data_IF_262696550748
#
_entry.id   IF_262696550748
#
_cell.length_a   1.000
_cell.length_b   1.000
_cell.length_c   1.000
_cell.angle_alpha   90.00
_cell.angle_beta   90.00
_cell.angle_gamma   90.00
#
_symmetry.space_group_name_H-M   'P 1'
#
loop_
_entity.id
_entity.type
_entity.pdbx_description
1 polymer ?
#
# COMPACT_ATOMS: atom_id res chain seq x y z
N UNK A 1 7.19 9.76 -38.69
CA UNK A 1 6.81 8.79 -37.89
C UNK A 1 5.72 9.29 -36.46
N UNK A 2 4.53 9.48 -36.79
CA UNK A 2 3.76 10.25 -35.45
C UNK A 2 3.55 8.62 -34.53
N UNK A 3 4.34 8.20 -33.47
CA UNK A 3 3.66 7.16 -32.69
C UNK A 3 3.18 7.51 -31.97
N UNK A 4 1.51 7.59 -32.35
CA UNK A 4 0.33 8.04 -31.58
C UNK A 4 -0.03 6.33 -30.79
N UNK A 5 0.20 6.20 -30.30
CA UNK A 5 0.15 5.81 -28.87
C UNK A 5 -1.36 5.09 -29.05
N UNK A 6 -1.51 3.81 -29.76
CA UNK A 6 -2.89 3.25 -29.59
C UNK A 6 -3.19 2.89 -27.95
N UNK A 7 -4.09 4.19 -27.50
CA UNK A 7 -4.89 3.24 -26.05
C UNK A 7 -6.06 2.85 -26.56
N UNK A 8 -6.63 1.38 -25.89
CA UNK A 8 -7.91 0.94 -25.82
C UNK A 8 -8.42 1.83 -24.52
N UNK A 9 -9.60 2.22 -24.92
CA UNK A 9 -10.62 2.96 -23.84
C UNK A 9 -11.01 2.60 -22.36
N UNK A 10 -11.06 1.03 -22.45
CA UNK A 10 -11.55 -0.20 -21.21
C UNK A 10 -10.55 -1.35 -21.23
N UNK A 11 -10.60 -1.77 -19.94
CA UNK A 11 -9.78 -2.84 -19.84
C UNK A 11 -10.72 -4.14 -20.00
N UNK A 12 -10.54 -5.04 -19.85
CA UNK A 12 -10.89 -6.55 -20.12
C UNK A 12 -12.35 -6.77 -19.30
N UNK A 13 -12.08 -6.84 -17.81
CA UNK A 13 -13.29 -6.60 -17.14
C UNK A 13 -13.98 -5.16 -16.42
N UNK A 14 -15.14 -5.07 -16.31
CA UNK A 14 -15.99 -3.91 -15.02
C UNK A 14 -16.92 -5.16 -14.33
N UNK A 15 -16.41 -5.78 -13.35
CA UNK A 15 -17.39 -6.33 -12.23
C UNK A 15 -18.11 -5.51 -11.40
N UNK A 16 -19.37 -5.52 -11.56
CA UNK A 16 -20.45 -4.86 -10.54
C UNK A 16 -20.88 -5.46 -9.85
N UNK A 17 -21.48 -6.75 -9.77
CA UNK A 17 -21.97 -7.98 -9.26
C UNK A 17 -21.48 -9.51 -9.59
N UNK A 18 -21.59 -10.22 -8.59
CA UNK A 18 -21.09 -11.57 -8.78
C UNK A 18 -19.93 -11.95 -8.51
N UNK A 19 -19.33 -13.33 -9.17
CA UNK A 19 -17.85 -13.89 -8.79
C UNK A 19 -17.55 -13.89 -10.29
N UNK A 20 -16.13 -13.98 -10.23
CA UNK A 20 -15.04 -13.73 -11.19
C UNK A 20 -13.75 -14.77 -10.83
N UNK A 21 -13.71 -15.69 -11.68
CA UNK A 21 -12.30 -16.37 -11.74
C UNK A 21 -11.58 -16.04 -13.37
N UNK A 22 -10.49 -15.98 -13.08
CA UNK A 22 -9.60 -15.86 -14.29
C UNK A 22 -8.49 -16.54 -13.90
N UNK A 23 -7.95 -17.47 -14.94
CA UNK A 23 -6.80 -18.49 -14.85
C UNK A 23 -5.87 -18.37 -16.07
N UNK A 24 -4.71 -18.58 -15.86
CA UNK A 24 -3.61 -18.17 -16.78
C UNK A 24 -3.79 -17.19 -18.24
N UNK A 25 -4.66 -15.80 -17.03
CA UNK A 25 -4.78 -14.62 -18.24
C UNK A 25 -3.30 -14.23 -18.78
N UNK A 26 -2.96 -13.56 -20.09
CA UNK A 26 -1.82 -13.11 -20.49
C UNK A 26 -2.12 -11.55 -20.99
N UNK A 27 -1.62 -10.78 -20.35
CA UNK A 27 -1.67 -9.60 -20.87
C UNK A 27 -0.61 -8.99 -20.89
N UNK A 28 -0.48 -8.59 -22.46
CA UNK A 28 0.91 -7.60 -22.91
C UNK A 28 0.75 -6.46 -23.72
N UNK A 29 1.56 -5.75 -23.02
CA UNK A 29 1.77 -4.17 -23.68
C UNK A 29 0.75 -3.69 -24.42
N UNK A 30 -0.04 -3.21 -23.38
CA UNK A 30 -1.55 -2.18 -23.17
C UNK A 30 -1.62 -1.00 -22.81
N UNK A 31 -1.88 0.04 -23.45
CA UNK A 31 -2.27 1.07 -22.72
C UNK A 31 -3.83 1.23 -23.01
N UNK A 32 -3.91 1.29 -21.30
CA UNK A 32 -5.94 1.67 -21.23
C UNK A 32 -5.81 3.27 -20.63
N UNK A 33 -7.22 3.71 -21.63
CA UNK A 33 -7.17 5.48 -21.03
C UNK A 33 -7.91 5.96 -20.36
N UNK A 34 -8.36 4.60 -19.52
CA UNK A 34 -9.93 4.84 -18.75
C UNK A 34 -9.41 3.72 -17.58
N UNK A 35 -9.96 2.62 -17.89
CA UNK A 35 -10.02 1.55 -16.69
C UNK A 35 -8.68 0.93 -16.05
N UNK A 36 -8.98 0.10 -15.49
CA UNK A 36 -7.59 -1.38 -15.03
C UNK A 36 -8.22 -2.18 -16.09
N UNK A 37 -7.01 -3.54 -16.05
CA UNK A 37 -7.64 -4.63 -16.98
C UNK A 37 -8.64 -5.14 -16.55
N UNK A 38 -8.79 -5.14 -15.07
CA UNK A 38 -9.35 -5.65 -13.73
C UNK A 38 -9.88 -4.37 -12.83
N UNK A 39 -11.70 -3.81 -13.51
CA UNK A 39 -11.98 -2.95 -12.49
C UNK A 39 -12.73 -4.08 -11.61
N UNK A 40 -12.29 -4.34 -10.33
CA UNK A 40 -13.74 -4.90 -9.10
C UNK A 40 -14.70 -3.55 -8.44
N UNK A 41 -15.92 -3.37 -8.34
CA UNK A 41 -16.36 -2.81 -7.95
C UNK A 41 -17.62 -2.94 -6.82
N UNK A 42 -18.33 -2.25 -5.82
CA UNK A 42 -18.83 -2.76 -4.98
C UNK A 42 -20.12 -3.53 -5.32
N UNK A 43 -20.30 -4.66 -4.91
CA UNK A 43 -21.33 -5.59 -5.13
C UNK A 43 -20.67 -6.94 -5.65
N UNK A 44 -19.29 -6.86 -6.10
CA UNK A 44 -18.81 -8.12 -6.52
C UNK A 44 -18.70 -9.11 -5.42
N UNK A 45 -18.41 -10.58 -5.83
CA UNK A 45 -18.75 -11.31 -4.38
C UNK A 45 -16.94 -11.44 -5.12
N UNK A 46 -16.74 -13.12 -5.27
CA UNK A 46 -15.24 -13.56 -4.74
C UNK A 46 -15.15 -13.76 -6.06
N UNK A 47 -13.40 -13.14 -6.51
CA UNK A 47 -12.99 -12.51 -7.71
C UNK A 47 -11.55 -13.28 -7.19
N UNK A 48 -11.20 -14.03 -8.04
CA UNK A 48 -10.39 -15.49 -7.91
C UNK A 48 -9.11 -15.05 -9.49
N UNK A 49 -7.96 -14.63 -9.55
CA UNK A 49 -7.21 -14.47 -10.20
C UNK A 49 -6.04 -15.45 -10.23
N UNK A 50 -5.46 -16.24 -11.05
CA UNK A 50 -4.45 -17.76 -10.67
C UNK A 50 -3.75 -17.27 -12.05
N UNK A 51 -2.67 -17.61 -11.92
CA UNK A 51 -1.40 -17.56 -12.94
C UNK A 51 -1.14 -16.56 -14.25
N UNK A 52 -1.63 -15.73 -14.01
CA UNK A 52 -2.13 -14.87 -15.11
C UNK A 52 -0.86 -13.75 -14.59
N UNK A 53 -0.49 -13.47 -15.79
CA UNK A 53 0.71 -12.51 -16.45
C UNK A 53 0.06 -11.16 -16.89
N UNK A 54 0.44 -9.73 -16.06
CA UNK A 54 0.28 -9.00 -16.54
C UNK A 54 1.71 -7.99 -16.74
N UNK A 55 1.65 -7.90 -17.87
CA UNK A 55 3.04 -7.10 -18.44
C UNK A 55 3.03 -6.20 -19.17
N UNK A 56 3.58 -5.04 -19.32
CA UNK A 56 3.36 -3.80 -19.53
C UNK A 56 2.24 -3.19 -19.92
N UNK A 57 1.84 -2.89 -18.51
CA UNK A 57 0.22 -2.45 -18.54
C UNK A 57 0.40 -1.37 -18.25
N UNK A 58 0.21 -0.07 -18.97
CA UNK A 58 0.09 1.30 -18.23
C UNK A 58 -1.71 1.61 -18.72
N UNK A 59 -2.27 2.23 -17.83
CA UNK A 59 -3.26 3.20 -17.66
C UNK A 59 -2.43 4.62 -17.74
N UNK A 60 -3.40 5.27 -18.94
CA UNK A 60 -2.44 6.74 -19.44
C UNK A 60 -3.54 7.53 -19.02
N UNK A 61 -4.63 7.16 -18.20
CA UNK A 61 -5.49 8.33 -18.09
C UNK A 61 -5.79 7.79 -16.47
N UNK A 62 -6.30 9.21 -16.04
CA UNK A 62 -6.54 9.62 -14.38
C UNK A 62 -7.20 7.96 -14.06
N UNK A 63 -6.45 7.49 -13.14
CA UNK A 63 -6.50 6.56 -11.65
C UNK A 63 -5.58 5.27 -11.35
N UNK A 64 -5.82 4.29 -10.06
CA UNK A 64 -5.43 3.63 -9.24
C UNK A 64 -5.52 2.24 -10.05
N UNK A 65 -4.36 1.69 -9.75
CA UNK A 65 -3.99 0.76 -10.39
C UNK A 65 -4.22 0.34 -12.11
N UNK A 66 -3.16 -0.49 -12.66
CA UNK A 66 -2.79 -0.34 -13.86
C UNK A 66 -3.73 -2.06 -14.28
N UNK A 67 -3.21 -2.61 -13.48
CA UNK A 67 -3.96 -4.61 -14.09
C UNK A 67 -4.97 -4.35 -13.39
N UNK A 68 -4.87 -4.26 -11.78
CA UNK A 68 -5.97 -4.46 -11.03
C UNK A 68 -6.79 -3.24 -10.00
N UNK A 69 -7.76 -2.90 -10.27
CA UNK A 69 -8.46 -1.57 -9.42
C UNK A 69 -9.49 -2.45 -8.76
N UNK A 70 -9.77 -2.62 -7.43
CA UNK A 70 -10.74 -2.83 -7.12
C UNK A 70 -11.66 -2.47 -5.96
N UNK A 71 -12.13 -1.47 -5.64
CA UNK A 71 -13.21 -1.37 -4.85
C UNK A 71 -14.21 -2.20 -3.75
N UNK A 72 -13.63 -2.45 -2.78
CA UNK A 72 -14.41 -4.08 -2.00
C UNK A 72 -15.18 -3.31 -1.31
N UNK A 73 -16.37 -3.47 -0.88
CA UNK A 73 -17.17 -3.28 -0.09
C UNK A 73 -18.06 -4.29 0.77
N UNK A 74 -18.77 -4.78 1.52
CA UNK A 74 -19.47 -5.55 2.56
C UNK A 74 -18.73 -6.80 2.67
N UNK A 75 -19.28 -7.99 1.64
CA UNK A 75 -18.53 -9.03 1.04
C UNK A 75 -17.55 -9.50 0.30
N UNK A 76 -17.06 -8.53 -0.80
CA UNK A 76 -16.26 -8.52 -1.71
C UNK A 76 -15.06 -8.72 -1.29
N UNK A 77 -14.91 -10.05 -2.13
CA UNK A 77 -13.09 -10.67 -1.98
C UNK A 77 -12.16 -10.44 -3.30
N UNK A 78 -10.95 -10.01 -3.24
CA UNK A 78 -9.87 -10.45 -4.12
C UNK A 78 -8.64 -11.15 -3.54
N UNK A 79 -8.77 -12.48 -4.65
CA UNK A 79 -8.03 -13.49 -3.84
C UNK A 79 -6.97 -13.57 -5.18
N UNK A 80 -5.56 -13.10 -5.04
CA UNK A 80 -4.20 -13.40 -6.24
C UNK A 80 -3.42 -15.13 -5.77
N UNK A 81 -3.50 -15.69 -6.66
CA UNK A 81 -2.60 -16.68 -6.33
C UNK A 81 -2.16 -17.41 -7.55
N UNK A 82 -1.33 -18.48 -6.90
CA UNK A 82 -0.40 -19.69 -7.92
C UNK A 82 -0.10 -18.81 -8.72
N UNK A 83 1.23 -18.29 -8.19
CA UNK A 83 2.29 -17.55 -9.80
C UNK A 83 1.69 -16.75 -9.91
N UNK A 84 0.81 -15.51 -9.96
CA UNK A 84 0.47 -14.44 -10.92
C UNK A 84 2.28 -13.43 -11.35
N UNK A 85 2.69 -12.31 -12.37
CA UNK A 85 3.32 -11.67 -12.24
C UNK A 85 2.90 -10.39 -13.02
N UNK A 86 3.20 -9.34 -12.25
CA UNK A 86 2.64 -7.87 -12.32
C UNK A 86 4.07 -7.37 -12.99
N UNK A 87 4.42 -7.22 -14.26
CA UNK A 87 5.74 -6.65 -14.40
C UNK A 87 5.87 -5.47 -15.21
N UNK A 88 6.33 -4.43 -15.48
CA UNK A 88 5.78 -3.18 -16.07
C UNK A 88 4.76 -1.79 -15.90
N UNK A 89 4.15 -2.88 -14.76
CA UNK A 89 2.67 -2.04 -14.70
C UNK A 89 2.66 -0.74 -13.94
N UNK A 90 2.22 0.15 -15.03
CA UNK A 90 2.22 2.03 -14.43
C UNK A 90 0.48 2.21 -14.58
N UNK A 91 0.37 2.92 -13.07
CA UNK A 91 -0.68 4.12 -13.24
C UNK A 91 -0.25 5.16 -13.24
N UNK A 92 -1.53 6.39 -13.13
CA UNK A 92 -1.18 7.32 -12.98
C UNK A 92 -1.56 8.23 -11.52
N UNK A 93 -2.28 7.31 -10.38
CA UNK A 93 -2.35 7.89 -9.66
C UNK A 93 -1.63 6.95 -8.43
N UNK A 94 -3.06 5.91 -7.71
CA UNK A 94 -1.90 4.58 -6.54
C UNK A 94 -1.90 3.45 -7.06
N UNK A 95 -0.83 2.42 -6.61
CA UNK A 95 -1.04 1.10 -6.96
C UNK A 95 -0.76 1.24 -8.21
N UNK A 96 0.75 0.90 -8.74
CA UNK A 96 1.43 0.79 -9.96
C UNK A 96 0.87 -0.29 -10.71
N UNK A 97 0.28 -1.40 -10.01
CA UNK A 97 0.17 -2.89 -10.22
C UNK A 97 -1.33 -2.88 -9.98
N UNK A 98 -1.53 -2.63 -9.06
CA UNK A 98 -2.66 -3.11 -8.02
C UNK A 98 -3.42 -1.85 -7.31
N UNK A 99 -4.58 -1.20 -7.05
CA UNK A 99 -5.02 -0.77 -6.19
C UNK A 99 -6.40 -1.74 -5.48
N UNK A 100 -6.37 -1.54 -4.16
CA UNK A 100 -7.18 -2.05 -3.28
C UNK A 100 -7.87 -1.78 -2.56
N UNK A 101 -9.24 -0.87 -2.12
CA UNK A 101 -9.82 -0.66 -1.08
C UNK A 101 -11.06 -1.14 -0.27
N UNK A 102 -10.77 -1.36 0.58
CA UNK A 102 -12.07 -2.10 1.70
C UNK A 102 -12.32 -0.80 2.34
N UNK A 103 -13.66 -0.50 2.03
CA UNK A 103 -14.28 1.12 2.25
C UNK A 103 -15.66 0.63 3.78
N UNK A 104 -16.10 -0.96 3.81
CA UNK A 104 -17.25 -0.95 4.42
C UNK A 104 -16.55 -2.71 4.60
N UNK A 105 -17.05 -3.39 6.16
CA UNK A 105 -17.48 -4.15 6.49
C UNK A 105 -16.26 -5.34 6.48
N UNK A 106 -16.46 -6.03 7.70
CA UNK A 106 -15.44 -6.99 8.22
C UNK A 106 -15.40 -8.30 7.57
N UNK A 107 -15.88 -8.78 6.14
CA UNK A 107 -16.24 -9.55 5.49
C UNK A 107 -15.73 -9.99 4.35
N UNK A 108 -15.45 -8.88 3.71
CA UNK A 108 -14.37 -8.02 2.51
C UNK A 108 -13.26 -8.63 3.00
N UNK A 109 -12.02 -8.63 1.59
CA UNK A 109 -11.02 -9.12 2.51
C UNK A 109 -9.88 -9.17 0.58
N UNK A 110 -8.77 -8.56 0.77
CA UNK A 110 -7.61 -8.81 -0.12
C UNK A 110 -6.61 -9.66 -0.22
N UNK A 111 -6.00 -10.36 -0.93
CA UNK A 111 -5.15 -11.75 -0.31
C UNK A 111 -4.46 -11.73 -1.80
N UNK A 112 -2.80 -11.96 -1.32
CA UNK A 112 -1.81 -12.46 -2.61
C UNK A 112 -1.66 -13.70 -1.58
N UNK A 113 -1.78 -15.17 -1.65
CA UNK A 113 -1.25 -16.15 -1.04
C UNK A 113 -0.75 -17.35 -2.12
N UNK A 114 -0.59 -18.19 -1.83
CA UNK A 114 -0.49 -19.68 -2.24
C UNK A 114 1.60 -19.20 -2.84
N UNK A 115 1.65 -19.74 -4.08
CA UNK A 115 2.97 -19.77 -4.56
C UNK A 115 2.75 -18.27 -5.05
N UNK A 116 4.17 -17.43 -4.59
CA UNK A 116 4.81 -16.56 -4.79
C UNK A 116 4.66 -15.78 -6.25
N UNK A 117 3.35 -14.72 -5.71
CA UNK A 117 2.91 -13.78 -7.18
C UNK A 117 4.19 -12.25 -7.14
N UNK A 118 4.56 -12.03 -8.63
CA UNK A 118 5.69 -11.28 -8.00
C UNK A 118 5.40 -10.05 -8.65
N UNK A 119 5.94 -8.90 -8.51
CA UNK A 119 6.10 -7.23 -8.80
C UNK A 119 7.45 -6.90 -9.04
N UNK A 120 7.72 -6.48 -10.26
CA UNK A 120 9.09 -5.80 -10.80
C UNK A 120 8.38 -4.86 -11.43
N UNK A 121 9.41 -3.71 -11.83
CA UNK A 121 9.02 -2.49 -12.26
C UNK A 121 8.14 -1.78 -12.30
N UNK A 122 7.42 -2.45 -11.35
CA UNK A 122 5.59 -1.45 -11.72
C UNK A 122 5.70 0.20 -10.66
N UNK A 123 5.07 0.88 -11.12
CA UNK A 123 5.46 2.43 -11.30
C UNK A 123 4.04 3.01 -10.94
N UNK A 124 4.37 4.26 -9.95
CA UNK A 124 3.03 4.88 -10.48
C UNK A 124 4.05 6.89 -11.18
N UNK A 125 2.98 7.22 -11.55
CA UNK A 125 3.56 8.30 -13.18
C UNK A 125 3.59 9.59 -12.02
N UNK A 126 2.70 9.55 -11.39
CA UNK A 126 2.63 10.83 -10.77
C UNK A 126 3.35 10.87 -9.60
N UNK A 127 3.89 12.43 -9.31
CA UNK A 127 4.79 12.81 -8.11
C UNK A 127 4.45 12.67 -6.49
N UNK A 128 3.22 12.58 -6.75
CA UNK A 128 2.21 12.16 -5.22
C UNK A 128 1.53 10.87 -4.85
N UNK A 129 1.95 10.18 -6.09
CA UNK A 129 1.52 8.62 -6.02
C UNK A 129 1.67 7.65 -4.83
N UNK A 130 1.47 6.68 -4.73
CA UNK A 130 2.15 5.77 -3.38
C UNK A 130 1.70 4.41 -4.06
N UNK A 131 2.70 3.35 -3.68
CA UNK A 131 2.64 2.33 -3.70
C UNK A 131 3.03 1.65 -5.35
N UNK A 132 3.98 1.02 -5.13
CA UNK A 132 4.61 1.33 -6.74
C UNK A 132 4.16 0.08 -7.72
N UNK A 133 4.27 -0.89 -6.48
CA UNK A 133 2.83 -2.11 -7.04
C UNK A 133 1.84 -2.04 -6.03
N UNK A 134 1.92 -2.05 -5.13
CA UNK A 134 0.41 -2.42 -4.63
C UNK A 134 0.16 -1.17 -3.53
N UNK A 135 -1.19 -0.83 -3.61
CA UNK A 135 -1.48 -0.01 -2.42
C UNK A 135 -3.11 -0.60 -1.79
N UNK A 136 -2.95 -0.16 -0.84
CA UNK A 136 -3.82 -0.58 0.34
C UNK A 136 -4.58 0.87 0.83
N UNK A 137 -5.75 0.92 0.96
CA UNK A 137 -6.73 1.88 1.20
C UNK A 137 -7.48 1.04 2.38
N UNK A 138 -7.35 0.82 3.74
CA UNK A 138 -8.14 -0.35 4.82
C UNK A 138 -8.88 1.06 5.36
N UNK A 139 -10.48 1.02 5.70
CA UNK A 139 -11.30 1.67 6.47
C UNK A 139 -11.10 1.04 7.59
N UNK A 140 -11.70 2.13 8.79
CA UNK A 140 -12.05 1.42 9.84
C UNK A 140 -12.86 -0.11 10.01
N UNK A 141 -12.36 -0.98 10.89
CA UNK A 141 -12.37 -2.54 11.23
C UNK A 141 -11.88 -3.34 9.65
N UNK A 142 -11.57 -2.87 8.80
CA UNK A 142 -11.10 -3.72 7.96
C UNK A 142 -9.54 -3.77 8.00
N UNK A 143 -8.80 -3.19 8.80
CA UNK A 143 -7.38 -3.07 8.95
C UNK A 143 -6.93 -4.58 9.03
N UNK A 144 -7.55 -5.58 9.24
CA UNK A 144 -6.82 -6.93 9.17
C UNK A 144 -7.34 -7.99 8.15
N UNK A 145 -8.29 -7.31 7.40
CA UNK A 145 -8.52 -7.68 6.47
C UNK A 145 -7.96 -8.30 4.90
N UNK A 146 -6.76 -7.87 5.15
CA UNK A 146 -5.76 -8.20 3.76
C UNK A 146 -4.70 -9.41 4.45
N UNK A 147 -4.26 -10.12 3.59
CA UNK A 147 -2.87 -11.14 3.40
C UNK A 147 -2.50 -11.08 2.10
N UNK A 148 -0.73 -10.60 1.94
CA UNK A 148 0.20 -10.49 1.47
C UNK A 148 1.32 -11.77 1.27
N UNK A 149 0.88 -13.10 2.06
CA UNK A 149 1.63 -13.59 2.44
C UNK A 149 2.50 -14.07 0.97
N UNK A 150 1.67 -14.41 -0.12
CA UNK A 150 2.14 -14.78 -1.56
C UNK A 150 2.74 -13.14 -2.34
N UNK A 151 3.02 -12.19 -1.45
CA UNK A 151 3.50 -11.06 -2.62
C UNK A 151 5.34 -11.54 -2.52
N UNK A 152 5.91 -11.16 -3.37
CA UNK A 152 7.07 -10.72 -3.46
C UNK A 152 7.32 -9.65 -4.29
N UNK A 153 8.68 -8.79 -4.15
CA UNK A 153 8.50 -7.56 -4.57
C UNK A 153 10.16 -7.71 -5.42
N UNK A 154 10.06 -7.69 -6.73
CA UNK A 154 11.18 -7.73 -7.65
C UNK A 154 11.59 -6.34 -7.24
N UNK A 155 12.57 -5.89 -8.12
CA UNK A 155 13.75 -4.30 -8.31
C UNK A 155 12.63 -3.54 -9.63
N UNK A 156 13.03 -2.57 -9.30
CA UNK A 156 12.12 -1.17 -9.85
C UNK A 156 11.23 -0.93 -9.99
N UNK A 157 10.35 -1.07 -8.74
CA UNK A 157 9.65 -0.95 -8.30
C UNK A 157 9.45 0.89 -8.03
N UNK A 158 8.98 1.78 -8.02
CA UNK A 158 8.52 3.03 -8.09
C UNK A 158 7.34 4.34 -7.54
N UNK A 159 7.77 4.52 -6.61
CA UNK A 159 6.34 5.83 -6.11
C UNK A 159 7.00 6.27 -5.15
N UNK A 160 6.20 7.88 -5.15
CA UNK A 160 6.60 8.77 -4.06
C UNK A 160 6.66 8.24 -2.66
N UNK A 161 6.26 7.18 -2.28
CA UNK A 161 6.12 6.24 -1.58
C UNK A 161 5.88 5.20 -1.24
N UNK A 162 6.25 4.28 -0.71
CA UNK A 162 6.00 2.95 -0.46
C UNK A 162 5.92 2.25 -2.13
N UNK A 163 7.75 2.28 -2.31
CA UNK A 163 8.11 1.93 -3.44
C UNK A 163 7.74 0.31 -4.38
N UNK A 164 7.24 -0.89 -3.04
CA UNK A 164 6.65 -1.78 -3.46
C UNK A 164 4.94 -1.69 -2.77
N UNK A 165 5.02 -1.04 -1.25
CA UNK A 165 3.48 -1.92 -0.99
C UNK A 165 3.66 -0.06 -0.09
N UNK A 166 1.90 0.05 -0.33
CA UNK A 166 1.58 1.43 0.41
C UNK A 166 0.13 0.91 0.83
N UNK A 167 0.35 0.98 2.83
CA UNK A 167 -1.05 1.18 3.28
C UNK A 167 -1.58 2.40 3.49
N UNK A 168 -2.74 2.63 4.05
CA UNK A 168 -3.40 3.71 4.33
C UNK A 168 -4.48 2.91 4.92
N UNK A 169 -4.05 3.01 6.62
CA UNK A 169 -5.02 2.11 7.21
C UNK A 169 -5.90 3.56 8.21
N UNK A 170 -6.89 3.05 8.68
CA UNK A 170 -7.69 3.85 9.47
C UNK A 170 -7.26 3.62 11.00
N UNK A 171 -6.37 2.85 11.42
CA UNK A 171 -4.93 2.97 12.21
C UNK A 171 -3.99 2.28 11.50
N UNK A 172 -3.25 2.51 11.80
CA UNK A 172 -1.50 1.82 11.13
C UNK A 172 -1.43 0.82 11.97
N UNK A 173 -1.16 1.08 13.05
CA UNK A 173 -0.66 -0.27 14.22
C UNK A 173 -1.83 -1.41 14.10
N UNK A 174 -3.18 -0.96 13.63
CA UNK A 174 -4.00 -2.11 13.88
C UNK A 174 -3.76 -2.77 12.51
N UNK A 175 -3.40 -1.85 11.56
CA UNK A 175 -3.56 -3.15 10.37
C UNK A 175 -1.59 -3.84 10.72
N UNK A 176 -0.76 -2.85 10.80
CA UNK A 176 0.45 -3.73 10.70
C UNK A 176 1.22 -3.93 12.36
N UNK A 177 0.72 -4.47 13.33
CA UNK A 177 0.62 -4.49 14.48
C UNK A 177 2.30 -5.59 15.16
N UNK A 178 3.01 -5.12 15.79
CA UNK A 178 4.25 -5.85 16.19
C UNK A 178 4.38 -7.41 15.92
N UNK A 179 5.38 -7.78 14.96
CA UNK A 179 5.92 -8.65 14.73
C UNK A 179 6.21 -9.67 15.80
N UNK A 180 5.33 -10.96 16.34
CA UNK A 180 5.75 -11.97 16.46
C UNK A 180 5.30 -13.35 16.40
N UNK A 181 5.56 -14.32 16.71
CA UNK A 181 4.96 -15.61 16.54
C UNK A 181 3.70 -15.86 16.46
N UNK A 182 2.98 -15.51 17.35
CA UNK A 182 1.41 -15.12 17.05
C UNK A 182 0.89 -14.03 16.28
N UNK A 183 1.64 -13.29 15.66
CA UNK A 183 1.04 -11.94 14.78
C UNK A 183 2.51 -11.48 14.11
N UNK A 184 2.80 -12.77 12.73
CA UNK A 184 3.36 -12.57 11.71
C UNK A 184 3.20 -11.78 10.79
N UNK A 185 3.31 -10.48 11.42
CA UNK A 185 3.07 -8.79 10.39
C UNK A 185 4.02 -8.82 9.41
N UNK A 186 5.36 -9.04 9.39
CA UNK A 186 6.00 -9.19 8.32
C UNK A 186 5.62 -9.75 7.15
N UNK A 187 5.53 -11.25 7.46
CA UNK A 187 5.50 -12.23 6.88
C UNK A 187 4.37 -11.79 5.97
N UNK A 188 3.19 -11.26 6.78
CA UNK A 188 2.05 -10.74 6.59
C UNK A 188 1.69 -9.78 5.18
N UNK A 189 2.89 -8.71 5.29
CA UNK A 189 3.11 -7.12 4.28
C UNK A 189 3.70 -7.88 3.40
N UNK A 190 4.32 -8.97 3.18
CA UNK A 190 5.64 -9.41 2.20
C UNK A 190 6.91 -9.09 2.42
N UNK A 191 7.50 -8.82 3.46
CA UNK A 191 7.95 -7.94 3.83
C UNK A 191 9.80 -9.23 3.93
N UNK A 192 10.74 -8.84 3.13
CA UNK A 192 11.89 -9.96 3.13
C UNK A 192 12.67 -9.85 4.49
N UNK A 193 13.29 -9.19 5.02
CA UNK A 193 14.27 -9.91 5.93
C UNK A 193 14.48 -7.93 7.02
N UNK A 194 14.34 -8.01 7.83
CA UNK A 194 15.23 -6.86 8.90
C UNK A 194 16.18 -6.11 8.22
N UNK A 195 17.07 -6.50 7.87
CA UNK A 195 18.18 -6.05 7.62
C UNK A 195 18.05 -5.02 6.37
N UNK A 196 17.22 -5.79 5.25
CA UNK A 196 16.92 -4.96 3.86
C UNK A 196 15.99 -4.09 3.74
N UNK A 197 14.62 -4.46 4.87
CA UNK A 197 13.47 -3.41 5.40
C UNK A 197 14.07 -1.97 6.06
N UNK A 198 15.25 -2.36 6.57
CA UNK A 198 16.06 -1.03 7.61
C UNK A 198 16.88 -0.50 6.51
N UNK A 199 17.58 -1.19 5.52
CA UNK A 199 18.18 -0.17 4.30
C UNK A 199 16.94 0.30 3.42
N UNK A 200 16.40 -0.52 3.17
CA UNK A 200 15.40 0.33 2.13
C UNK A 200 13.82 1.03 2.36
N UNK A 201 13.95 1.80 3.87
CA UNK A 201 12.96 2.32 4.27
C UNK A 201 11.63 2.40 3.55
N UNK A 202 12.05 3.16 1.85
CA UNK A 202 10.68 3.46 1.23
C UNK A 202 10.33 3.02 0.55
N UNK A 203 10.65 1.66 0.33
CA UNK A 203 10.08 0.04 -0.03
C UNK A 203 8.66 0.02 0.77
N UNK A 204 8.48 -0.52 1.48
CA UNK A 204 7.11 -0.40 2.30
C UNK A 204 7.07 0.55 2.98
N UNK A 205 6.11 1.62 3.17
CA UNK A 205 5.26 2.60 3.54
C UNK A 205 3.58 3.06 4.30
N UNK A 206 3.65 3.66 5.03
CA UNK A 206 2.41 3.98 5.43
C UNK A 206 1.81 4.91 6.41
N UNK A 207 0.67 5.16 6.15
CA UNK A 207 0.34 6.30 7.33
C UNK A 207 -1.01 5.71 7.76
N UNK A 208 -1.41 6.51 8.98
CA UNK A 208 -2.54 6.47 9.98
C UNK A 208 -3.90 7.27 9.36
N UNK A 209 -5.06 7.14 8.75
CA UNK A 209 -6.22 7.87 9.03
C UNK A 209 -6.21 8.83 8.18
N UNK A 210 -6.42 10.28 8.77
CA UNK A 210 -6.42 11.57 8.43
C UNK A 210 -4.92 11.99 7.75
N UNK A 211 -4.10 11.30 8.52
CA UNK A 211 -2.20 11.86 8.33
C UNK A 211 -1.80 11.55 7.33
N UNK A 212 -0.97 12.56 6.74
CA UNK A 212 -0.30 12.47 5.27
C UNK A 212 0.96 11.93 5.86
N UNK A 213 1.49 11.54 7.17
CA UNK A 213 3.09 11.33 7.15
C UNK A 213 2.96 9.93 7.19
N UNK A 214 4.03 9.52 5.75
CA UNK A 214 4.11 8.52 5.75
C UNK A 214 5.50 7.93 6.27
N UNK A 215 5.33 6.79 6.93
CA UNK A 215 6.16 5.82 7.91
C UNK A 215 7.09 4.93 7.46
N UNK A 216 8.05 4.22 7.58
CA UNK A 216 8.37 2.96 6.58
C UNK A 216 7.81 2.05 7.98
N UNK A 217 7.45 0.57 7.44
CA UNK A 217 6.43 0.10 8.15
C UNK A 217 7.11 -0.88 8.51
N UNK A 218 8.49 -0.64 8.33
CA UNK A 218 9.15 -1.78 9.50
C UNK A 218 9.66 -1.03 11.07
N UNK A 219 9.60 0.36 10.99
CA UNK A 219 9.27 0.94 12.30
C UNK A 219 7.87 1.20 13.28
N UNK A 220 6.74 0.35 12.02
CA UNK A 220 5.57 -0.55 12.75
C UNK A 220 5.58 -1.82 13.36
N UNK A 221 6.30 -2.70 12.37
CA UNK A 221 6.40 -4.04 12.78
C UNK A 221 7.48 -4.55 13.47
N UNK A 222 8.44 -3.72 14.32
CA UNK A 222 9.64 -3.84 15.09
C UNK A 222 9.55 -3.17 16.68
N UNK A 223 9.45 -4.05 17.64
CA UNK A 223 9.75 -3.39 18.80
C UNK A 223 10.46 -2.33 19.16
N UNK A 224 10.24 -1.17 19.31
CA UNK A 224 10.99 -0.29 20.04
C UNK A 224 11.77 -0.72 20.91
N UNK A 225 13.11 -0.74 20.67
CA UNK A 225 14.25 -1.48 22.12
C UNK A 225 14.31 -0.21 22.70
N UNK A 226 14.01 -0.14 24.23
CA UNK A 226 13.93 0.46 24.84
C UNK A 226 15.29 0.71 25.42
N UNK A 227 16.54 1.18 24.53
CA UNK A 227 18.00 0.96 25.15
C UNK A 227 18.52 2.70 24.65
N UNK A 228 17.41 3.59 24.57
CA UNK A 228 17.72 4.78 24.73
C UNK A 228 18.09 5.91 26.30
N UNK A 229 18.72 5.63 26.66
CA UNK A 229 19.60 5.86 28.31
C UNK A 229 19.75 7.30 28.13
N UNK A 230 18.91 7.62 29.02
CA UNK A 230 18.65 9.35 29.20
C UNK A 230 19.71 10.21 28.56
N UNK A 231 19.28 11.47 27.65
CA UNK A 231 19.99 12.35 27.77
C UNK A 231 20.87 12.81 29.01
N UNK A 232 21.83 12.40 28.40
CA UNK A 232 22.91 12.94 30.05
C UNK A 232 22.39 14.55 30.25
N UNK A 233 21.61 15.49 30.64
CA UNK A 233 22.36 17.05 31.15
C UNK A 233 23.04 17.07 32.02
N UNK A 234 24.44 16.37 31.90
CA UNK A 234 25.25 17.21 32.27
C UNK A 234 25.27 18.70 33.24
N UNK A 235 24.77 18.72 34.60
CA UNK A 235 24.82 19.76 35.14
C UNK A 235 25.00 20.67 35.07
N UNK A 236 24.37 21.80 34.13
CA UNK A 236 24.73 22.85 33.34
C UNK A 236 23.60 23.65 34.22
N UNK A 237 24.53 24.48 35.33
CA UNK A 237 23.30 25.19 35.89
C UNK A 237 23.08 26.44 34.61
N UNK A 238 21.62 26.37 34.28
CA UNK A 238 20.91 27.41 33.98
C UNK A 238 20.73 28.67 34.68
N UNK A 239 21.67 29.55 34.86
CA UNK A 239 21.70 31.11 35.55
C UNK A 239 19.87 31.50 34.79
N UNK A 240 18.77 31.77 35.21
CA UNK A 240 17.58 32.71 35.00
C UNK A 240 17.82 33.85 35.04
N UNK A 241 17.61 34.64 34.18
CA UNK A 241 17.79 36.09 34.51
C UNK A 241 16.31 36.14 34.93
N UNK A 242 16.05 37.05 36.49
CA UNK A 242 14.98 37.37 37.07
C UNK A 242 14.22 37.93 36.64
N UNK A 243 13.56 38.73 36.03
CA UNK A 243 12.92 39.98 35.98
C UNK A 243 11.63 40.38 37.04
N UNK A 244 11.87 40.90 37.60
CA UNK A 244 10.94 41.30 38.78
C UNK A 244 10.19 42.31 38.18
N UNK A 245 8.95 42.47 38.33
CA UNK A 245 7.89 43.16 37.68
C UNK A 245 6.91 43.69 39.50
N UNK A 246 7.87 45.11 39.32
CA UNK A 246 7.20 46.00 40.39
C UNK A 246 5.86 46.38 40.32
N UNK A 247 5.43 45.77 41.15
CA UNK A 247 3.51 45.81 41.84
C UNK A 247 3.48 46.86 43.26
N UNK A 248 4.23 48.24 43.13
CA UNK A 248 3.69 49.02 44.10
C UNK A 248 2.54 49.64 43.79
N UNK A 249 1.26 48.56 44.64
CA UNK A 249 0.02 48.82 45.02
C UNK A 249 -0.12 49.32 46.64
N UNK A 250 0.36 50.59 47.09
CA UNK A 250 0.12 50.86 48.37
C UNK A 250 -0.36 51.68 48.76
N UNK A 251 -1.90 51.79 48.97
CA UNK A 251 -3.00 52.30 49.54
C UNK A 251 -2.57 52.89 51.12
N UNK A 252 -2.51 54.14 51.23
CA UNK A 252 -2.17 54.54 52.24
C UNK A 252 -2.46 56.00 52.03
#
# INVERSE_FOLDING_TARGET
>A
MTSGSSSISVGLVQLNVGGLSISNLQVNSISIASNSVIKVNNGAGEVNISGSVFNSVSRTGSGNGAAINAELNGGSKLTIKDQCSFTSCSSTENGGAIYASLSSGASGSVSIIGSASTFSSCTVSSESGLGGAIYLDLANGTETQYDLTGASYGAGNNAQYGKNLFIKAANLRTAVPIHTTESPTKTKIGAIDDEYEKANPTNLMGYDGVNILAFPLYYVYTAVTSNIYHVNNGAVEFNYISFSINTNAESG
#
